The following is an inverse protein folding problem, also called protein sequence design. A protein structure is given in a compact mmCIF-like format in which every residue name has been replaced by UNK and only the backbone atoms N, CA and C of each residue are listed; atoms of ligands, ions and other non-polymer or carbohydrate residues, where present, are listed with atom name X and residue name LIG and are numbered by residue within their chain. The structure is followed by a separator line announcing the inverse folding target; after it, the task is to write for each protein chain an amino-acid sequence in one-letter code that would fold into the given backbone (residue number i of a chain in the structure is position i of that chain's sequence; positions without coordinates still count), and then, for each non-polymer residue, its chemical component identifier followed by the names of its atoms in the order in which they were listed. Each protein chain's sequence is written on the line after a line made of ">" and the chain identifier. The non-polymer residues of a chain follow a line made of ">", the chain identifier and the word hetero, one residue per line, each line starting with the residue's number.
data_IF_275462580285
#
_entry.id   IF_275462580285
#
_cell.length_a   1.000
_cell.length_b   1.000
_cell.length_c   1.000
_cell.angle_alpha   90.00
_cell.angle_beta   90.00
_cell.angle_gamma   90.00
#
_symmetry.space_group_name_H-M   'P 1'
#
loop_
_entity.id
_entity.type
_entity.pdbx_description
1 polymer ?
#
# COMPACT_ATOMS: atom_id res chain seq x y z
N UNK A 1 -5.75 -27.09 -19.50
CA UNK A 1 -5.59 -28.25 -18.32
C UNK A 1 -7.26 -29.22 -18.38
N UNK A 2 -8.80 -28.65 -18.78
CA UNK A 2 -9.67 -29.56 -18.17
C UNK A 2 -9.65 -29.77 -17.05
N UNK A 3 -9.48 -29.34 -15.94
CA UNK A 3 -9.57 -30.11 -14.73
C UNK A 3 -10.98 -29.52 -13.69
N UNK A 4 -11.69 -28.51 -14.68
CA UNK A 4 -12.97 -27.83 -14.20
C UNK A 4 -13.85 -26.61 -15.13
N UNK A 5 -15.22 -26.88 -15.36
CA UNK A 5 -15.86 -25.66 -15.84
C UNK A 5 -16.20 -24.59 -14.91
N UNK A 6 -16.07 -25.08 -13.93
CA UNK A 6 -16.36 -23.73 -12.55
C UNK A 6 -15.72 -24.12 -11.13
N UNK A 7 -15.34 -22.94 -10.71
CA UNK A 7 -14.32 -23.37 -9.46
C UNK A 7 -14.88 -22.42 -8.34
N UNK A 8 -15.33 -22.59 -6.97
CA UNK A 8 -15.88 -21.88 -6.07
C UNK A 8 -14.52 -21.70 -5.53
N UNK A 9 -14.97 -20.50 -4.67
CA UNK A 9 -14.22 -19.25 -4.30
C UNK A 9 -14.22 -19.44 -2.76
N UNK A 10 -13.44 -19.46 -1.67
CA UNK A 10 -14.32 -19.25 -0.37
C UNK A 10 -13.60 -18.45 0.39
N UNK A 11 -12.00 -18.75 1.14
CA UNK A 11 -11.08 -17.91 1.51
C UNK A 11 -10.80 -16.83 1.13
N UNK A 12 -10.63 -16.76 -0.27
CA UNK A 12 -10.13 -15.25 -0.72
C UNK A 12 -11.09 -14.11 -0.81
N UNK A 13 -12.93 -15.18 -1.54
CA UNK A 13 -13.48 -13.99 -0.80
C UNK A 13 -13.86 -13.21 0.24
N UNK A 14 -13.90 -14.14 1.13
CA UNK A 14 -13.85 -13.59 2.36
C UNK A 14 -12.85 -12.46 3.36
N UNK A 15 -11.38 -12.67 2.43
CA UNK A 15 -9.97 -11.68 2.86
C UNK A 15 -10.20 -10.23 1.71
N UNK A 16 -11.22 -10.38 0.34
CA UNK A 16 -10.94 -9.83 -0.51
C UNK A 16 -12.12 -9.92 -1.48
N UNK A 17 -13.34 -9.25 -1.32
CA UNK A 17 -14.97 -9.63 -1.64
C UNK A 17 -14.94 -9.49 -3.17
N UNK A 18 -13.74 -8.35 -4.00
CA UNK A 18 -14.03 -8.07 -5.20
C UNK A 18 -12.28 -9.21 -5.56
N UNK A 19 -11.95 -9.86 -5.58
CA UNK A 19 -11.07 -10.65 -5.74
C UNK A 19 -10.83 -11.49 -7.27
N UNK A 20 -12.61 -11.25 -6.95
CA UNK A 20 -12.45 -11.71 -9.21
C UNK A 20 -12.23 -10.87 -9.97
N UNK A 21 -12.60 -9.45 -9.60
CA UNK A 21 -12.29 -8.68 -10.48
C UNK A 21 -11.07 -7.82 -10.32
N UNK A 22 -10.08 -8.22 -9.53
CA UNK A 22 -8.71 -7.99 -8.90
C UNK A 22 -7.99 -9.18 -9.94
N UNK A 23 -8.25 -10.28 -9.72
CA UNK A 23 -7.78 -11.45 -10.79
C UNK A 23 -7.95 -11.26 -12.20
N UNK A 24 -9.10 -11.15 -12.52
CA UNK A 24 -9.40 -10.25 -14.11
C UNK A 24 -8.08 -9.44 -14.52
N UNK A 25 -8.02 -8.17 -13.68
CA UNK A 25 -7.27 -7.33 -14.30
C UNK A 25 -5.81 -7.59 -14.06
N UNK A 26 -5.42 -7.87 -13.23
CA UNK A 26 -4.13 -8.98 -12.89
C UNK A 26 -4.27 -9.95 -14.35
N UNK A 27 -5.24 -10.67 -14.91
CA UNK A 27 -4.46 -11.21 -16.30
C UNK A 27 -4.75 -10.44 -16.97
N UNK A 28 -5.42 -9.19 -17.00
CA UNK A 28 -5.84 -7.90 -18.41
C UNK A 28 -7.40 -8.70 -19.03
N UNK A 29 -7.99 -9.48 -18.57
CA UNK A 29 -9.17 -9.35 -18.88
C UNK A 29 -9.72 -8.93 -18.88
N UNK A 30 -11.19 -8.53 -19.45
CA UNK A 30 -12.16 -7.29 -19.89
C UNK A 30 -13.49 -7.82 -20.17
N UNK A 31 -13.27 -9.02 -20.10
CA UNK A 31 -14.64 -9.81 -20.91
C UNK A 31 -16.28 -9.76 -19.67
N UNK A 32 -17.26 -10.61 -19.97
CA UNK A 32 -18.28 -10.25 -19.44
C UNK A 32 -18.02 -10.94 -17.99
N UNK A 33 -18.86 -9.92 -16.71
CA UNK A 33 -18.44 -10.20 -15.53
C UNK A 33 -17.33 -9.05 -14.85
N UNK A 34 -16.53 -8.70 -15.57
CA UNK A 34 -15.39 -8.24 -15.56
C UNK A 34 -15.37 -6.41 -15.15
N UNK A 35 -16.43 -6.14 -15.06
CA UNK A 35 -16.93 -4.76 -15.27
C UNK A 35 -16.95 -3.99 -13.88
N UNK A 36 -16.07 -2.68 -12.97
CA UNK A 36 -16.10 -2.27 -11.89
C UNK A 36 -17.36 -1.15 -12.42
N UNK A 37 -18.08 -1.31 -10.95
CA UNK A 37 -18.40 0.02 -10.67
C UNK A 37 -17.66 1.34 -10.76
N UNK A 38 -18.07 2.14 -11.71
CA UNK A 38 -17.32 3.61 -12.01
C UNK A 38 -17.34 3.94 -10.94
N UNK A 39 -17.68 4.17 -9.68
CA UNK A 39 -16.44 4.57 -8.36
C UNK A 39 -15.44 4.09 -7.92
N UNK A 40 -15.67 2.86 -8.35
CA UNK A 40 -14.72 2.01 -7.94
C UNK A 40 -13.42 1.57 -9.05
N UNK A 41 -13.52 2.09 -10.07
CA UNK A 41 -12.86 1.68 -10.99
C UNK A 41 -11.02 2.38 -11.32
N UNK A 42 -11.07 3.28 -10.59
CA UNK A 42 -9.54 3.66 -9.84
C UNK A 42 -8.79 3.17 -9.44
N UNK A 43 -9.39 1.76 -8.61
CA UNK A 43 -9.14 0.94 -7.74
C UNK A 43 -8.91 -0.35 -8.05
N UNK A 44 -8.88 -0.35 -9.43
CA UNK A 44 -8.54 -1.70 -10.37
C UNK A 44 -7.63 -2.16 -10.22
N UNK A 45 -6.50 -1.39 -10.54
CA UNK A 45 -4.71 -1.51 -10.72
C UNK A 45 -4.22 -1.42 -8.84
N UNK A 46 -3.36 -2.44 -9.06
CA UNK A 46 -2.54 -2.98 -8.09
C UNK A 46 -2.24 -1.61 -7.23
N UNK A 47 -2.25 -0.85 -6.18
CA UNK A 47 -1.19 0.11 -5.34
C UNK A 47 -0.18 0.51 -6.07
N UNK A 48 0.27 1.51 -6.13
CA UNK A 48 2.21 1.59 -6.19
C UNK A 48 2.40 0.65 -5.03
N UNK A 49 3.24 -0.08 -5.66
CA UNK A 49 4.38 -1.10 -4.37
C UNK A 49 5.27 0.35 -4.31
N UNK A 50 5.12 0.43 -2.52
CA UNK A 50 6.26 2.02 -2.28
C UNK A 50 7.32 0.70 -3.00
N UNK A 51 8.87 1.26 -3.32
CA UNK A 51 9.89 1.47 -3.39
C UNK A 51 10.00 -0.42 -3.58
N UNK A 52 10.55 -0.55 -4.98
CA UNK A 52 11.42 -1.75 -5.27
C UNK A 52 12.75 -1.43 -4.24
N UNK A 53 13.36 -2.54 -3.84
CA UNK A 53 14.53 -2.89 -3.31
C UNK A 53 15.85 -1.59 -3.42
N UNK A 54 15.53 -0.36 -4.29
CA UNK A 54 16.45 0.22 -4.52
C UNK A 54 16.86 1.58 -2.79
N UNK A 55 18.22 1.71 -2.31
CA UNK A 55 18.34 2.44 -1.34
C UNK A 55 17.76 3.15 -0.67
N UNK A 56 17.04 3.15 0.66
CA UNK A 56 16.63 3.86 0.90
C UNK A 56 16.57 5.34 0.50
N UNK A 57 15.51 6.18 1.19
CA UNK A 57 15.68 7.87 0.44
C UNK A 57 17.31 7.96 2.28
N UNK A 58 18.40 8.45 2.00
CA UNK A 58 18.58 9.19 3.01
C UNK A 58 17.70 10.50 3.14
N UNK A 59 16.61 10.08 4.24
CA UNK A 59 16.31 11.10 4.97
C UNK A 59 16.89 12.50 5.98
N UNK A 60 17.94 13.13 5.46
CA UNK A 60 18.37 14.00 6.49
C UNK A 60 17.13 15.19 6.61
N UNK A 61 17.19 15.42 7.78
CA UNK A 61 15.88 16.67 8.62
C UNK A 61 16.70 17.97 7.80
N UNK A 62 15.90 18.19 6.87
CA UNK A 62 16.21 19.52 6.43
C UNK A 62 16.86 20.82 7.47
N UNK A 63 16.64 20.48 9.14
CA UNK A 63 17.76 21.36 10.18
C UNK A 63 18.25 19.92 10.54
N UNK A 64 19.37 19.50 10.21
CA UNK A 64 20.51 18.71 10.78
C UNK A 64 21.37 20.12 11.66
N UNK A 65 20.63 20.91 12.38
CA UNK A 65 21.58 21.93 13.42
C UNK A 65 22.56 21.13 13.78
N UNK A 66 23.34 21.62 14.44
CA UNK A 66 24.81 21.32 15.45
C UNK A 66 24.11 20.69 16.41
N UNK A 67 24.45 19.10 16.81
CA UNK A 67 24.00 18.71 18.37
C UNK A 67 24.47 19.65 19.21
N UNK A 68 23.68 20.53 19.42
CA UNK A 68 24.10 21.41 20.69
C UNK A 68 23.02 20.11 21.91
N UNK A 69 23.82 20.15 23.30
CA UNK A 69 23.26 19.71 24.54
C UNK A 69 22.20 20.25 25.05
N UNK A 70 20.89 19.81 24.40
CA UNK A 70 19.54 20.07 24.95
C UNK A 70 19.65 20.33 26.30
N UNK A 71 20.48 20.01 27.08
CA UNK A 71 19.77 19.53 28.80
C UNK A 71 20.40 21.52 29.26
N UNK A 72 19.58 22.49 28.91
CA UNK A 72 20.15 23.27 30.43
C UNK A 72 19.58 22.65 31.33
N UNK A 73 20.35 22.50 32.57
CA UNK A 73 19.60 22.00 33.80
C UNK A 73 19.31 23.59 34.32
N UNK A 74 18.11 23.86 34.40
CA UNK A 74 17.48 25.10 35.67
C UNK A 74 18.23 25.16 36.90
N UNK A 75 18.48 26.36 36.87
CA UNK A 75 19.66 27.11 38.16
C UNK A 75 18.54 28.50 38.51
N UNK A 76 17.76 28.13 39.99
CA UNK A 76 17.27 28.97 40.78
C UNK A 76 18.65 30.44 40.78
N UNK A 77 17.69 31.47 40.51
CA UNK A 77 18.19 32.53 40.61
C UNK A 77 18.82 32.88 42.48
N UNK A 78 19.78 33.57 42.28
CA UNK A 78 20.62 33.27 43.62
C UNK A 78 20.38 35.03 43.94
N UNK A 79 19.46 34.60 45.18
CA UNK A 79 18.87 36.47 46.05
C UNK A 79 20.47 36.50 46.69
#
# INVERSE_FOLDING_TARGET
>A
AGRADLCALGRAHLHDPNWTLHAAAAQGYSGPGADWPVQWRPGSAPPQAGRTDGPRPRLALIREGEPATRHARWRPGRT
#
